data_IF_294690614628
#
_entry.id   IF_294690614628
#
_cell.length_a   1.000
_cell.length_b   1.000
_cell.length_c   1.000
_cell.angle_alpha   90.00
_cell.angle_beta   90.00
_cell.angle_gamma   90.00
#
_symmetry.space_group_name_H-M   'P 1'
#
loop_
_entity.id
_entity.type
_entity.pdbx_description
1 polymer ?
#
# COMPACT_ATOMS: atom_id res chain seq x y z
N UNK A 1 65.46 45.29 43.48
CA UNK A 1 63.95 46.23 42.64
C UNK A 1 64.88 44.83 41.06
N UNK A 2 66.33 45.35 40.41
CA UNK A 2 66.58 44.49 39.38
C UNK A 2 66.72 42.72 39.55
N UNK A 3 67.04 42.55 40.59
CA UNK A 3 66.80 40.78 40.59
C UNK A 3 65.77 39.95 40.93
N UNK A 4 64.79 40.32 41.20
CA UNK A 4 63.19 39.64 41.10
C UNK A 4 62.98 40.03 39.52
N UNK A 5 63.26 41.36 38.61
CA UNK A 5 63.01 41.17 37.33
C UNK A 5 63.35 40.36 36.90
N UNK A 6 64.51 40.19 36.93
CA UNK A 6 65.68 38.87 36.27
C UNK A 6 65.01 37.59 36.38
N UNK A 7 64.55 37.44 37.74
CA UNK A 7 63.89 36.14 38.10
C UNK A 7 62.72 35.97 37.45
N UNK A 8 61.88 37.14 37.27
CA UNK A 8 60.64 36.96 36.03
C UNK A 8 60.58 37.18 34.94
N UNK A 9 61.60 37.23 34.11
CA UNK A 9 62.01 37.20 33.16
C UNK A 9 62.60 36.05 32.64
N UNK A 10 63.63 35.40 33.66
CA UNK A 10 64.14 33.84 33.54
C UNK A 10 62.98 32.90 33.40
N UNK A 11 61.74 33.06 34.26
CA UNK A 11 60.94 32.48 34.85
C UNK A 11 60.05 32.07 33.74
N UNK A 12 59.70 33.28 32.89
CA UNK A 12 58.62 33.70 32.07
C UNK A 12 59.55 32.80 30.28
N UNK A 13 60.61 33.40 30.52
CA UNK A 13 61.34 32.12 28.95
C UNK A 13 61.75 30.71 28.99
N UNK A 14 61.36 30.18 30.86
CA UNK A 14 61.62 28.58 31.05
C UNK A 14 60.14 28.48 30.53
N UNK A 15 59.53 29.43 31.07
CA UNK A 15 57.59 28.82 30.81
C UNK A 15 57.77 28.76 29.46
N UNK A 16 57.90 29.57 28.89
CA UNK A 16 58.10 30.01 26.93
C UNK A 16 58.38 28.78 26.24
N UNK A 17 59.64 28.62 26.77
CA UNK A 17 60.25 27.29 26.03
C UNK A 17 59.58 26.29 26.40
N UNK A 18 58.90 25.62 27.66
CA UNK A 18 58.13 24.96 27.62
C UNK A 18 56.81 24.49 27.21
N UNK A 19 56.01 25.94 26.83
CA UNK A 19 55.16 25.96 25.80
C UNK A 19 55.27 25.66 24.52
N UNK A 20 56.50 25.96 24.26
CA UNK A 20 57.19 26.00 22.70
C UNK A 20 57.28 24.50 22.47
N UNK A 21 57.74 23.74 23.44
CA UNK A 21 57.81 22.27 23.27
C UNK A 21 56.71 21.42 23.01
N UNK A 22 55.61 21.86 23.31
CA UNK A 22 54.26 21.12 22.90
C UNK A 22 54.06 21.32 21.51
N UNK A 23 54.44 22.14 20.60
CA UNK A 23 53.97 22.10 19.49
C UNK A 23 53.78 21.08 18.66
N UNK A 24 54.97 20.43 18.89
CA UNK A 24 55.00 19.26 18.02
C UNK A 24 53.77 18.00 18.47
N UNK A 25 53.35 18.38 19.50
CA UNK A 25 51.95 17.34 20.02
C UNK A 25 50.92 17.82 19.09
N UNK A 26 50.93 19.26 19.11
CA UNK A 26 49.66 19.99 18.63
C UNK A 26 49.95 20.04 16.63
N UNK A 27 51.06 19.93 16.16
CA UNK A 27 51.44 19.47 15.31
C UNK A 27 50.88 18.01 14.63
N UNK A 28 51.08 17.10 15.20
CA UNK A 28 51.07 15.78 15.26
C UNK A 28 49.71 15.17 15.13
N UNK A 29 48.86 16.44 16.00
CA UNK A 29 47.34 16.26 16.09
C UNK A 29 46.93 16.65 14.94
N UNK A 30 46.93 17.98 14.69
CA UNK A 30 46.42 18.23 13.25
C UNK A 30 46.63 17.41 11.72
N UNK A 31 48.23 16.58 11.69
CA UNK A 31 48.57 15.81 10.85
C UNK A 31 47.48 14.83 11.07
N UNK A 32 47.55 13.80 12.50
CA UNK A 32 46.46 12.92 12.64
C UNK A 32 45.04 13.38 12.31
N UNK A 33 44.89 14.12 12.59
CA UNK A 33 43.43 14.68 12.05
C UNK A 33 43.27 14.96 10.47
N UNK A 34 43.93 15.54 9.50
CA UNK A 34 44.17 15.62 8.24
C UNK A 34 44.19 13.74 7.83
N UNK A 35 44.81 12.80 8.42
CA UNK A 35 44.92 11.91 7.93
C UNK A 35 43.38 10.72 8.13
N UNK A 36 42.83 11.73 9.14
CA UNK A 36 41.48 10.98 9.23
C UNK A 36 40.46 11.46 8.45
N UNK A 37 40.63 12.93 8.25
CA UNK A 37 39.68 13.35 7.26
C UNK A 37 39.79 12.59 5.74
N UNK A 38 41.88 12.42 5.53
CA UNK A 38 41.72 11.52 3.72
C UNK A 38 41.16 10.26 3.80
N UNK A 39 40.79 9.42 5.67
CA UNK A 39 40.74 8.17 5.30
C UNK A 39 38.90 8.28 5.21
N UNK A 40 38.04 9.60 6.21
CA UNK A 40 37.00 9.74 5.98
C UNK A 40 36.12 9.65 3.97
N UNK A 41 36.87 10.64 3.78
CA UNK A 41 36.76 10.55 2.25
C UNK A 41 37.16 9.65 1.53
N UNK A 42 37.64 8.90 1.52
CA UNK A 42 38.02 7.36 1.27
C UNK A 42 36.91 6.34 1.57
N UNK A 43 36.76 6.49 2.85
CA UNK A 43 35.92 5.40 3.32
C UNK A 43 33.93 5.78 2.36
N UNK A 44 34.19 7.15 2.37
CA UNK A 44 32.64 7.72 1.48
C UNK A 44 33.31 7.41 0.18
N UNK A 45 33.74 7.51 -0.50
CA UNK A 45 34.02 7.10 -1.82
C UNK A 45 33.67 5.64 -2.11
N UNK A 46 34.51 4.93 -1.59
CA UNK A 46 34.07 3.45 -1.39
C UNK A 46 32.50 3.32 -1.52
N UNK A 47 31.76 3.38 -0.22
CA UNK A 47 30.58 3.79 0.19
C UNK A 47 29.66 4.33 -1.32
N UNK A 48 30.37 5.03 -1.80
CA UNK A 48 29.22 5.50 -2.92
C UNK A 48 30.02 4.70 -4.40
N UNK A 49 30.68 4.16 -4.31
CA UNK A 49 31.29 3.13 -5.74
C UNK A 49 30.32 1.54 -4.99
N UNK A 50 30.18 1.34 -3.87
CA UNK A 50 29.76 0.07 -3.55
C UNK A 50 27.70 0.10 -3.72
N UNK A 51 27.68 1.79 -3.25
CA UNK A 51 25.54 2.04 -4.06
C UNK A 51 25.55 2.10 -5.14
N UNK A 52 26.40 2.32 -5.98
CA UNK A 52 26.00 2.37 -7.70
C UNK A 52 26.18 0.81 -8.14
N UNK A 53 27.17 0.31 -7.74
CA UNK A 53 26.92 -1.48 -7.88
C UNK A 53 25.70 -1.87 -7.93
N UNK A 54 25.33 -1.15 -6.42
CA UNK A 54 23.77 -2.44 -5.48
C UNK A 54 22.40 -1.51 -6.39
N UNK A 55 22.80 -0.07 -6.88
CA UNK A 55 21.75 0.33 -7.92
C UNK A 55 21.70 -0.04 -9.11
N UNK A 56 22.73 -0.38 -9.93
CA UNK A 56 22.51 -1.26 -11.12
C UNK A 56 22.28 -2.67 -11.16
N UNK A 57 22.46 -3.00 -10.03
CA UNK A 57 22.34 -4.57 -9.79
C UNK A 57 20.86 -4.77 -9.81
N UNK A 58 20.05 -3.50 -8.75
CA UNK A 58 18.69 -3.67 -8.42
C UNK A 58 17.79 -3.33 -10.12
N UNK A 59 18.22 -2.05 -10.89
CA UNK A 59 17.53 -1.66 -12.00
C UNK A 59 17.55 -2.67 -13.37
N UNK A 60 18.88 -3.56 -12.92
CA UNK A 60 19.03 -4.66 -14.11
C UNK A 60 18.09 -5.45 -13.51
N UNK A 61 17.70 -6.53 -12.35
CA UNK A 61 16.71 -7.38 -11.77
C UNK A 61 15.18 -6.57 -12.42
N UNK A 62 14.86 -5.25 -12.02
CA UNK A 62 13.53 -4.55 -12.01
C UNK A 62 13.31 -4.75 -13.93
N UNK A 63 14.66 -4.42 -14.52
CA UNK A 63 13.97 -4.34 -16.19
C UNK A 63 13.94 -5.60 -16.56
N UNK A 64 14.74 -6.71 -16.11
CA UNK A 64 14.60 -8.29 -16.09
C UNK A 64 13.01 -8.60 -16.28
N UNK A 65 12.65 -8.49 -14.91
CA UNK A 65 11.44 -8.87 -14.69
C UNK A 65 10.48 -8.23 -14.69
N UNK A 66 10.19 -7.12 -14.58
CA UNK A 66 9.23 -6.13 -15.15
C UNK A 66 9.10 -5.50 -15.97
N UNK A 67 10.02 -4.61 -15.77
CA UNK A 67 9.64 -3.14 -16.90
C UNK A 67 9.70 -3.84 -17.96
N UNK A 68 10.96 -5.09 -18.62
CA UNK A 68 11.09 -5.65 -20.36
C UNK A 68 9.73 -6.02 -20.41
N UNK A 69 8.81 -6.18 -19.75
CA UNK A 69 7.31 -6.69 -20.14
C UNK A 69 6.73 -5.53 -20.86
N UNK A 70 6.73 -5.69 -22.24
CA UNK A 70 6.22 -4.61 -23.26
C UNK A 70 4.87 -3.83 -22.77
N UNK A 71 5.08 -2.57 -22.61
CA UNK A 71 3.48 -2.21 -22.02
C UNK A 71 3.60 -2.36 -20.45
N UNK A 72 2.85 -3.70 -20.59
CA UNK A 72 2.36 -4.08 -19.03
C UNK A 72 3.43 -4.11 -17.63
N UNK A 73 4.51 -4.24 -18.09
CA UNK A 73 5.37 -3.66 -17.07
C UNK A 73 5.56 -2.62 -16.51
N UNK A 74 5.77 -1.89 -17.25
CA UNK A 74 5.20 -0.23 -16.92
C UNK A 74 4.97 0.45 -16.33
N UNK A 75 3.27 0.05 -16.92
CA UNK A 75 2.10 0.77 -16.30
C UNK A 75 1.69 -0.23 -14.70
N UNK A 76 2.02 -1.14 -14.51
CA UNK A 76 2.25 -2.17 -13.03
C UNK A 76 3.01 -1.41 -12.13
N UNK A 77 4.60 -1.48 -12.70
CA UNK A 77 5.29 -0.22 -12.20
C UNK A 77 4.86 1.35 -11.44
N UNK A 78 4.37 1.92 -12.75
CA UNK A 78 3.49 3.36 -12.69
C UNK A 78 2.46 3.32 -11.63
N UNK A 79 1.74 2.31 -11.57
CA UNK A 79 0.28 1.70 -10.55
C UNK A 79 1.26 1.73 -8.88
N UNK A 80 2.39 0.94 -8.90
CA UNK A 80 2.76 0.36 -7.60
C UNK A 80 3.41 1.74 -7.40
N UNK A 81 4.35 2.36 -7.96
CA UNK A 81 4.98 3.85 -7.42
C UNK A 81 3.76 4.75 -7.16
N UNK A 82 2.94 5.10 -7.66
CA UNK A 82 1.57 5.95 -7.75
C UNK A 82 0.86 5.64 -6.24
N UNK A 83 0.49 4.39 -6.34
CA UNK A 83 0.05 4.14 -4.76
C UNK A 83 0.75 3.82 -3.25
N UNK A 84 2.07 3.56 -3.90
CA UNK A 84 3.07 2.60 -2.28
C UNK A 84 4.31 3.43 -1.95
N UNK A 85 4.73 4.22 -3.53
CA UNK A 85 6.17 5.03 -3.35
C UNK A 85 5.99 5.84 -2.32
N UNK A 86 6.82 6.93 -1.06
CA UNK A 86 6.53 8.54 -0.69
C UNK A 86 7.09 9.12 -1.61
N UNK A 87 5.97 9.50 -2.77
CA UNK A 87 6.36 10.14 -3.87
C UNK A 87 6.66 12.01 -2.55
N UNK A 88 8.01 12.44 -3.61
CA UNK A 88 8.02 13.93 -3.56
C UNK A 88 6.82 14.86 -4.04
N UNK A 89 7.20 16.53 -3.61
CA UNK A 89 6.20 17.17 -4.41
C UNK A 89 6.18 17.31 -6.12
N UNK A 90 7.53 17.20 -6.40
CA UNK A 90 7.50 16.79 -7.99
C UNK A 90 6.87 15.54 -8.11
N UNK A 91 7.16 14.42 -7.38
CA UNK A 91 6.63 12.74 -7.42
C UNK A 91 5.03 12.92 -7.57
N UNK A 92 4.88 13.76 -6.74
CA UNK A 92 2.91 13.61 -6.63
C UNK A 92 2.43 14.35 -8.11
N UNK A 93 3.20 15.61 -8.87
CA UNK A 93 2.59 16.07 -9.82
C UNK A 93 2.39 15.39 -11.43
N UNK A 94 3.53 14.24 -11.11
CA UNK A 94 3.74 13.19 -12.24
C UNK A 94 2.64 11.80 -12.24
N UNK A 95 2.92 11.28 -10.71
CA UNK A 95 2.36 9.87 -10.54
C UNK A 95 1.00 10.20 -10.07
N UNK A 96 0.46 11.35 -9.04
CA UNK A 96 -1.12 11.20 -8.97
C UNK A 96 -1.62 12.08 -9.59
N UNK A 97 -2.15 11.41 -10.45
CA UNK A 97 -2.83 12.29 -11.83
C UNK A 97 -4.01 12.08 -12.15
N UNK A 98 -4.94 10.89 -11.11
CA UNK A 98 -6.45 11.13 -11.03
C UNK A 98 -7.54 11.94 -10.80
N UNK A 99 -7.60 12.62 -12.19
CA UNK A 99 -8.62 13.84 -12.01
C UNK A 99 -10.11 13.19 -11.86
N UNK A 100 -10.71 13.79 -11.07
CA UNK A 100 -11.94 14.05 -10.83
C UNK A 100 -12.83 14.98 -12.27
N UNK A 101 -13.39 14.04 -13.12
CA UNK A 101 -14.34 14.62 -14.40
C UNK A 101 -15.47 15.19 -14.46
N UNK A 102 -16.01 15.71 -12.96
CA UNK A 102 -17.52 15.89 -12.94
C UNK A 102 -17.26 17.14 -13.15
N UNK A 103 -18.22 18.48 -13.06
CA UNK A 103 -18.69 19.33 -12.68
C UNK A 103 -18.52 20.05 -11.14
N UNK A 104 -17.66 20.59 -11.03
CA UNK A 104 -17.46 20.97 -9.24
C UNK A 104 -18.46 22.00 -8.88
N UNK A 105 -19.29 21.87 -7.99
CA UNK A 105 -20.29 22.95 -7.62
C UNK A 105 -20.19 22.74 -5.83
N UNK A 106 -19.77 24.03 -5.52
CA UNK A 106 -19.47 23.98 -3.90
C UNK A 106 -21.09 25.15 -3.88
N UNK A 107 -21.57 24.38 -2.33
CA UNK A 107 -22.47 25.71 -1.45
C UNK A 107 -22.02 26.49 -0.89
N UNK A 108 -21.85 27.71 -0.75
CA UNK A 108 -21.38 28.41 0.20
C UNK A 108 -22.76 29.50 0.62
N UNK A 109 -23.38 29.41 1.77
CA UNK A 109 -24.42 29.86 2.51
C UNK A 109 -25.54 30.05 1.21
N UNK A 110 -26.22 28.46 1.00
CA UNK A 110 -27.27 28.48 -0.32
C UNK A 110 -27.11 28.95 -1.95
N UNK A 111 -26.05 29.53 -2.44
CA UNK A 111 -25.33 30.02 -3.10
C UNK A 111 -24.39 28.95 -3.84
N UNK A 112 -24.68 28.78 -4.98
CA UNK A 112 -23.63 27.44 -5.75
C UNK A 112 -22.63 28.16 -6.33
N UNK A 113 -21.42 27.80 -6.20
CA UNK A 113 -20.21 27.98 -6.82
C UNK A 113 -19.83 26.95 -7.35
N UNK A 114 -19.45 27.27 -9.10
CA UNK A 114 -18.54 25.94 -9.75
C UNK A 114 -16.97 26.80 -9.36
N UNK A 115 -16.21 25.56 -8.73
CA UNK A 115 -14.70 25.73 -9.01
C UNK A 115 -14.22 25.30 -9.65
N UNK A 116 -13.41 26.63 -10.13
CA UNK A 116 -12.66 26.34 -11.72
C UNK A 116 -11.19 25.43 -11.69
N UNK A 117 -10.51 25.23 -10.15
CA UNK A 117 -9.67 24.00 -10.29
C UNK A 117 -9.50 22.88 -10.90
N UNK A 118 -8.77 22.24 -11.55
CA UNK A 118 -8.75 20.76 -11.69
C UNK A 118 -8.37 19.83 -10.44
N UNK A 119 -9.44 19.14 -10.09
CA UNK A 119 -9.13 18.02 -9.31
C UNK A 119 -8.98 16.90 -9.24
N UNK A 120 -8.05 16.54 -8.68
CA UNK A 120 -6.79 15.35 -8.46
C UNK A 120 -7.26 14.56 -7.17
N UNK A 121 -7.73 12.84 -7.31
CA UNK A 121 -8.05 12.18 -6.02
C UNK A 121 -6.36 12.10 -5.42
N UNK A 122 -6.27 12.10 -4.08
CA UNK A 122 -5.07 11.21 -3.43
C UNK A 122 -5.05 9.81 -3.56
N UNK A 123 -4.37 9.07 -4.23
CA UNK A 123 -4.91 7.80 -4.16
C UNK A 123 -3.55 7.10 -3.45
N UNK A 124 -2.54 7.47 -2.93
CA UNK A 124 -1.10 7.20 -2.26
C UNK A 124 -1.23 7.25 -0.76
N UNK A 125 -0.94 7.25 0.35
CA UNK A 125 -1.82 6.44 1.29
C UNK A 125 -0.29 7.29 2.57
N UNK A 126 0.51 7.61 1.88
CA UNK A 126 2.18 8.41 2.12
C UNK A 126 1.74 9.81 1.97
N UNK A 127 0.89 10.16 1.12
CA UNK A 127 0.75 11.83 0.57
C UNK A 127 -0.07 12.08 1.56
N UNK A 128 -1.20 11.30 1.62
CA UNK A 128 -1.97 11.83 2.15
C UNK A 128 -1.83 11.45 4.05
N UNK A 129 -0.88 10.71 4.34
CA UNK A 129 -0.34 10.92 5.71
C UNK A 129 0.50 12.39 6.01
N UNK A 130 1.12 12.84 5.15
CA UNK A 130 2.17 13.87 4.88
C UNK A 130 1.71 15.04 5.09
N UNK A 131 0.38 15.24 3.71
CA UNK A 131 0.33 16.40 3.53
C UNK A 131 -1.56 16.43 3.59
N UNK A 132 -1.98 15.13 4.93
CA UNK A 132 -3.67 15.75 5.09
C UNK A 132 -4.64 15.36 3.75
N UNK A 133 -5.75 15.71 4.07
CA UNK A 133 -7.06 15.43 3.36
C UNK A 133 -7.15 16.32 2.38
N UNK A 134 -6.60 17.60 1.71
CA UNK A 134 -6.63 18.79 0.96
C UNK A 134 -5.40 19.19 1.33
N UNK A 135 -4.80 19.72 -0.23
CA UNK A 135 -3.41 20.43 -0.22
C UNK A 135 -3.77 20.57 -1.57
N UNK A 136 -2.60 21.95 -2.16
CA UNK A 136 -2.29 22.02 -3.33
C UNK A 136 -1.01 21.86 -3.73
N UNK A 137 -0.44 21.60 -4.54
CA UNK A 137 0.97 21.56 -5.37
C UNK A 137 0.87 22.13 -6.76
N UNK A 138 1.61 23.54 -6.88
CA UNK A 138 1.35 24.46 -7.73
C UNK A 138 -0.18 24.83 -8.30
N UNK A 139 -0.65 24.40 -9.35
CA UNK A 139 -1.97 25.40 -9.78
C UNK A 139 -2.82 23.74 -9.26
N UNK A 140 -2.30 22.70 -9.36
CA UNK A 140 -3.35 21.50 -8.96
C UNK A 140 -3.76 21.38 -7.31
N UNK A 141 -5.24 20.84 -7.43
CA UNK A 141 -5.45 21.08 -5.94
C UNK A 141 -6.05 19.13 -6.13
N UNK A 142 -5.58 18.55 -4.52
CA UNK A 142 -5.42 17.45 -4.52
C UNK A 142 -6.54 17.28 -3.33
N UNK A 143 -7.25 16.67 -3.38
CA UNK A 143 -8.47 16.19 -2.01
C UNK A 143 -8.78 14.63 -2.23
N UNK A 144 -9.11 14.15 -0.64
CA UNK A 144 -9.56 13.31 -0.72
C UNK A 144 -11.33 12.56 -0.72
N UNK A 145 -11.77 13.57 -0.84
CA UNK A 145 -13.16 13.52 -0.60
C UNK A 145 -14.42 14.49 -1.42
N UNK A 146 -15.15 14.23 -2.15
CA UNK A 146 -15.70 14.81 -2.61
C UNK A 146 -17.33 15.23 -2.05
N UNK A 147 -17.86 16.20 -1.53
CA UNK A 147 -18.95 16.87 -0.97
C UNK A 147 -19.85 17.42 -2.44
N UNK A 148 -20.81 16.25 -2.34
CA UNK A 148 -21.80 16.20 -3.94
C UNK A 148 -22.91 16.69 -3.22
N UNK A 149 -23.26 17.99 -3.31
CA UNK A 149 -24.78 18.81 -3.08
C UNK A 149 -26.17 18.49 -3.95
N UNK A 150 -26.82 17.62 -3.66
CA UNK A 150 -27.90 17.26 -4.52
C UNK A 150 -28.51 18.42 -4.22
N UNK A 151 -29.27 18.55 -5.41
CA UNK A 151 -30.59 19.70 -6.02
C UNK A 151 -31.83 19.76 -4.88
N UNK A 152 -31.64 18.51 -3.62
CA UNK A 152 -32.66 18.25 -2.67
C UNK A 152 -31.73 18.47 -0.77
N UNK A 153 -30.49 19.19 -1.12
CA UNK A 153 -30.08 19.28 0.13
C UNK A 153 -29.13 18.58 1.29
N UNK A 154 -28.93 17.07 0.35
CA UNK A 154 -28.13 16.02 0.47
C UNK A 154 -26.74 16.13 0.12
N UNK A 155 -25.92 16.23 1.17
CA UNK A 155 -24.54 16.16 0.99
C UNK A 155 -23.97 14.65 0.82
N UNK A 156 -23.44 14.26 -0.08
CA UNK A 156 -22.58 13.10 -0.35
C UNK A 156 -21.41 12.53 -0.17
N UNK A 157 -20.84 11.84 0.06
CA UNK A 157 -19.06 12.11 0.61
C UNK A 157 -18.88 10.75 0.38
N UNK A 158 -18.21 10.82 -0.58
CA UNK A 158 -17.17 9.51 -1.30
C UNK A 158 -15.67 9.57 -0.92
N UNK A 159 -14.85 8.93 -0.53
CA UNK A 159 -13.88 8.44 -0.15
C UNK A 159 -13.23 8.26 -1.13
N UNK A 160 -12.11 8.12 -2.13
CA UNK A 160 -11.63 7.52 -2.74
C UNK A 160 -11.12 5.51 -2.14
N UNK A 161 -11.80 4.87 -2.88
CA UNK A 161 -11.52 3.10 -2.32
C UNK A 161 -10.32 2.74 -2.21
N UNK A 162 -8.99 3.05 -2.91
CA UNK A 162 -8.00 2.70 -3.39
C UNK A 162 -7.47 3.13 -1.97
N UNK A 163 -7.24 3.99 -1.44
CA UNK A 163 -6.86 4.91 -0.76
C UNK A 163 -7.24 4.15 1.06
N UNK A 164 -8.78 3.55 1.13
CA UNK A 164 -9.18 3.54 2.24
C UNK A 164 -8.70 1.56 2.46
N UNK A 165 -8.37 0.98 1.09
CA UNK A 165 -8.10 -0.37 1.43
C UNK A 165 -6.84 -0.61 1.69
N UNK A 166 -5.53 0.61 1.75
CA UNK A 166 -4.68 0.99 2.17
C UNK A 166 -4.35 1.42 4.23
N UNK A 167 -5.37 1.59 4.70
CA UNK A 167 -5.48 1.93 5.97
C UNK A 167 -5.35 0.95 7.35
N UNK A 168 -4.15 1.18 7.97
CA UNK A 168 -3.55 0.02 8.90
C UNK A 168 -4.80 -0.36 10.23
N UNK A 169 -5.77 0.62 9.88
CA UNK A 169 -6.50 1.22 11.24
C UNK A 169 -7.37 1.50 10.88
N UNK A 170 -9.02 1.06 11.55
CA UNK A 170 -10.37 1.42 11.67
C UNK A 170 -10.75 3.15 11.66
N UNK A 171 -9.69 3.44 12.70
CA UNK A 171 -9.13 5.08 13.44
C UNK A 171 -9.16 6.18 12.42
N UNK A 172 -7.83 5.20 11.53
CA UNK A 172 -7.56 6.66 10.75
C UNK A 172 -9.05 6.56 9.95
N UNK A 173 -9.46 5.58 9.30
CA UNK A 173 -10.86 6.05 8.67
C UNK A 173 -12.11 7.16 8.90
N UNK A 174 -12.12 6.81 10.59
CA UNK A 174 -12.77 7.86 11.36
C UNK A 174 -11.80 8.95 11.79
N UNK A 175 -10.82 8.95 11.65
CA UNK A 175 -10.20 10.36 11.45
C UNK A 175 -10.47 11.11 9.93
N UNK A 176 -10.33 10.78 8.73
CA UNK A 176 -10.99 11.15 7.89
C UNK A 176 -12.59 11.49 7.69
N UNK A 177 -13.44 10.86 8.42
CA UNK A 177 -15.13 10.89 8.62
C UNK A 177 -15.49 11.80 8.94
N UNK A 178 -14.57 12.44 10.16
CA UNK A 178 -14.99 13.36 10.82
C UNK A 178 -15.97 12.99 12.12
N UNK A 179 -16.65 11.77 12.09
CA UNK A 179 -18.15 11.28 12.60
C UNK A 179 -17.31 9.96 12.51
N UNK A 180 -17.79 9.39 13.94
CA UNK A 180 -18.02 8.35 14.46
C UNK A 180 -18.88 7.24 14.28
N UNK A 181 -19.81 7.72 14.44
CA UNK A 181 -21.33 7.34 14.03
C UNK A 181 -21.54 6.70 12.90
N UNK A 182 -21.10 7.00 11.47
CA UNK A 182 -21.88 5.83 10.45
C UNK A 182 -20.58 4.85 9.90
N UNK A 183 -20.47 3.95 10.27
CA UNK A 183 -20.30 2.63 9.97
C UNK A 183 -20.55 2.53 8.44
N UNK A 184 -22.00 2.88 8.00
CA UNK A 184 -22.79 2.84 6.59
C UNK A 184 -21.49 3.50 5.53
N UNK A 185 -21.01 4.52 6.02
CA UNK A 185 -20.21 5.37 4.46
C UNK A 185 -18.82 4.98 4.85
N UNK A 186 -19.00 3.60 5.68
CA UNK A 186 -17.34 2.78 5.76
C UNK A 186 -17.26 1.42 4.87
N UNK A 187 -18.26 1.06 4.53
CA UNK A 187 -19.01 0.21 3.42
C UNK A 187 -17.72 -0.59 2.48
N UNK A 188 -16.72 0.60 1.78
CA UNK A 188 -15.58 0.48 1.26
C UNK A 188 -14.48 0.05 1.64
N UNK A 189 -14.59 0.13 3.21
CA UNK A 189 -13.43 -0.50 4.04
C UNK A 189 -13.36 -1.65 4.68
N UNK A 190 -14.90 -1.99 4.55
CA UNK A 190 -14.83 -3.68 5.15
C UNK A 190 -15.02 -4.07 3.94
N UNK A 191 -15.04 -3.87 2.53
CA UNK A 191 -15.64 -4.79 1.26
C UNK A 191 -14.00 -4.72 0.73
N UNK A 192 -13.09 -4.00 0.83
CA UNK A 192 -12.01 -3.56 -0.10
C UNK A 192 -10.58 -3.27 0.82
N UNK A 193 -10.51 -3.42 2.26
CA UNK A 193 -9.70 -3.11 2.92
C UNK A 193 -9.52 -4.89 3.15
N UNK A 194 -8.06 -5.09 2.79
CA UNK A 194 -7.14 -7.00 3.12
C UNK A 194 -6.28 -6.63 4.23
N UNK A 195 -5.58 -5.15 4.81
CA UNK A 195 -4.97 -5.58 5.42
C UNK A 195 -5.08 -5.32 7.03
N UNK A 196 -6.19 -4.88 7.48
CA UNK A 196 -7.20 -5.02 8.73
C UNK A 196 -7.75 -6.75 8.86
N UNK A 197 -6.81 -6.81 10.18
CA UNK A 197 -7.36 -7.93 11.27
C UNK A 197 -8.94 -7.44 11.84
N UNK A 198 -9.81 -8.13 11.39
CA UNK A 198 -11.31 -7.49 11.35
C UNK A 198 -11.53 -8.33 12.63
N UNK A 199 -10.81 -8.96 13.18
CA UNK A 199 -11.46 -10.07 14.81
C UNK A 199 -11.03 -8.99 15.72
N UNK A 200 -10.25 -7.74 15.65
CA UNK A 200 -9.61 -7.08 16.53
C UNK A 200 -11.10 -5.54 16.68
N UNK A 201 -11.53 -5.87 15.61
CA UNK A 201 -12.75 -4.64 15.69
C UNK A 201 -14.26 -4.78 16.08
N UNK A 202 -14.56 -3.49 16.93
CA UNK A 202 -15.25 -3.75 17.89
C UNK A 202 -17.25 -3.46 17.45
N UNK A 203 -16.75 -2.81 16.33
CA UNK A 203 -17.94 -1.79 15.14
C UNK A 203 -17.73 -2.80 13.89
N UNK A 204 -18.42 -3.62 13.93
CA UNK A 204 -18.25 -4.51 12.16
C UNK A 204 -19.27 -3.95 11.56
N UNK A 205 -19.00 -3.41 10.35
CA UNK A 205 -20.01 -3.13 9.13
C UNK A 205 -20.13 -4.84 8.53
N UNK A 206 -20.87 -5.55 9.47
CA UNK A 206 -21.29 -6.98 8.56
C UNK A 206 -21.47 -7.29 7.38
N UNK A 207 -22.74 -6.65 7.27
CA UNK A 207 -23.09 -7.18 5.73
C UNK A 207 -21.58 -6.57 4.66
N UNK A 208 -20.64 -5.41 4.74
CA UNK A 208 -19.63 -5.29 3.85
C UNK A 208 -18.81 -6.03 4.16
N UNK A 209 -18.38 -6.47 5.25
CA UNK A 209 -17.54 -7.39 5.45
C UNK A 209 -17.53 -9.06 4.99
N UNK A 210 -18.77 -9.39 5.47
CA UNK A 210 -19.25 -10.93 4.46
C UNK A 210 -19.04 -10.86 2.86
N UNK A 211 -18.57 -9.56 2.12
CA UNK A 211 -18.38 -9.56 0.93
C UNK A 211 -16.64 -9.37 0.46
N UNK A 212 -15.61 -8.55 1.66
CA UNK A 212 -14.83 -8.65 1.30
C UNK A 212 -13.87 -11.01 0.95
N UNK A 213 -13.56 -10.98 0.06
CA UNK A 213 -12.91 -11.66 -0.45
C UNK A 213 -11.70 -12.61 0.40
N UNK A 214 -10.98 -11.50 1.07
CA UNK A 214 -9.94 -11.88 1.40
C UNK A 214 -9.55 -11.61 2.93
N UNK A 215 -10.91 -11.93 4.21
CA UNK A 215 -11.32 -11.75 4.70
C UNK A 215 -10.62 -12.98 5.89
N UNK A 216 -9.51 -12.69 6.94
CA UNK A 216 -9.54 -14.31 7.51
C UNK A 216 -10.36 -14.57 8.19
N UNK A 217 -11.50 -15.91 7.39
CA UNK A 217 -12.56 -16.18 8.05
C UNK A 217 -12.15 -17.58 8.95
N UNK A 218 -13.00 -17.17 10.17
CA UNK A 218 -13.33 -18.51 10.95
C UNK A 218 -14.19 -18.13 11.66
N UNK A 219 -15.11 -19.72 12.01
CA UNK A 219 -16.12 -19.34 12.72
C UNK A 219 -16.51 -18.46 14.22
N UNK A 220 -15.04 -18.21 14.37
CA UNK A 220 -15.30 -17.25 15.85
C UNK A 220 -15.95 -15.48 15.16
N UNK A 221 -15.31 -14.95 14.21
CA UNK A 221 -15.64 -14.04 13.54
C UNK A 221 -17.36 -13.98 12.37
N UNK A 222 -17.54 -15.20 12.26
CA UNK A 222 -19.03 -15.58 11.57
C UNK A 222 -20.02 -15.32 12.74
N UNK A 223 -19.52 -16.01 14.10
CA UNK A 223 -20.66 -15.90 15.17
C UNK A 223 -20.97 -14.48 15.30
N UNK A 224 -19.33 -13.60 15.81
CA UNK A 224 -19.72 -12.44 15.79
C UNK A 224 -20.33 -11.26 14.75
N UNK A 225 -20.11 -11.69 13.83
CA UNK A 225 -20.96 -10.95 12.47
C UNK A 225 -22.63 -11.44 12.77
N UNK A 226 -23.07 -12.67 13.11
CA UNK A 226 -24.22 -12.64 13.09
C UNK A 226 -25.01 -12.30 14.39
N UNK A 227 -23.89 -11.88 15.75
CA UNK A 227 -24.38 -11.51 17.38
C UNK A 227 -24.94 -10.45 16.95
N UNK A 228 -24.16 -9.54 16.08
CA UNK A 228 -24.22 -8.19 15.91
C UNK A 228 -24.98 -7.22 14.69
N UNK A 229 -25.23 -8.45 13.46
CA UNK A 229 -26.07 -8.02 12.53
C UNK A 229 -27.45 -8.38 12.91
N UNK A 230 -28.74 -7.20 12.88
CA UNK A 230 -29.97 -7.80 13.11
C UNK A 230 -30.70 -8.32 11.94
N UNK A 231 -30.20 -7.41 10.45
CA UNK A 231 -30.30 -7.95 9.02
C UNK A 231 -29.52 -9.16 8.64
N UNK A 232 -30.42 -10.05 7.79
CA UNK A 232 -29.96 -11.19 7.08
C UNK A 232 -28.71 -11.31 5.97
N UNK A 233 -28.64 -10.06 5.59
CA UNK A 233 -28.15 -9.43 4.20
C UNK A 233 -26.67 -9.70 4.39
N UNK A 234 -25.89 -10.15 5.36
CA UNK A 234 -24.78 -10.25 5.89
C UNK A 234 -24.80 -11.92 5.25
N UNK A 235 -25.55 -12.68 5.46
CA UNK A 235 -25.59 -14.49 5.19
C UNK A 235 -25.54 -14.36 3.49
N UNK A 236 -26.20 -13.79 2.90
CA UNK A 236 -26.48 -13.89 1.32
C UNK A 236 -24.99 -13.86 1.08
N UNK A 237 -24.36 -12.24 1.17
CA UNK A 237 -22.89 -12.46 1.14
C UNK A 237 -22.10 -13.04 1.26
N UNK A 238 -22.40 -14.04 2.44
CA UNK A 238 -21.34 -14.83 2.30
C UNK A 238 -21.71 -16.09 2.10
N UNK A 239 -22.42 -16.26 1.77
CA UNK A 239 -22.87 -17.81 0.71
C UNK A 239 -22.17 -17.28 -0.86
N UNK A 240 -22.29 -16.06 -0.76
CA UNK A 240 -21.47 -15.87 -2.18
C UNK A 240 -19.91 -15.25 -2.11
N UNK A 241 -19.31 -15.68 -1.04
CA UNK A 241 -18.19 -15.32 -0.48
C UNK A 241 -17.12 -16.19 -1.17
N UNK A 242 -16.26 -16.08 -2.36
CA UNK A 242 -15.15 -17.19 -2.60
C UNK A 242 -14.50 -17.30 -1.90
N UNK A 243 -13.90 -16.21 -0.69
CA UNK A 243 -12.64 -16.76 0.34
C UNK A 243 -13.45 -17.22 1.54
N UNK A 244 -14.51 -17.01 1.74
CA UNK A 244 -14.85 -18.07 3.03
C UNK A 244 -14.87 -19.07 2.51
N UNK A 245 -15.53 -20.03 1.41
CA UNK A 245 -15.34 -20.95 0.88
C UNK A 245 -13.64 -21.56 0.95
N UNK A 246 -12.93 -20.63 -0.06
CA UNK A 246 -11.29 -21.14 0.04
C UNK A 246 -10.99 -21.55 1.05
N UNK A 247 -11.00 -20.89 2.44
CA UNK A 247 -10.61 -20.94 3.85
C UNK A 247 -11.75 -21.90 4.42
N UNK A 248 -12.67 -22.07 4.64
CA UNK A 248 -13.48 -22.84 5.48
C UNK A 248 -14.16 -24.29 4.68
N UNK A 249 -14.18 -24.01 3.43
CA UNK A 249 -14.72 -25.42 2.72
C UNK A 249 -13.67 -26.20 2.19
N UNK A 250 -12.19 -26.05 2.72
CA UNK A 250 -11.07 -26.46 1.33
C UNK A 250 -11.14 -28.13 1.49
N UNK A 251 -12.06 -28.91 2.18
CA UNK A 251 -12.33 -30.48 2.41
C UNK A 251 -13.86 -30.74 2.35
N UNK A 252 -14.90 -29.41 2.21
CA UNK A 252 -16.13 -30.21 2.40
C UNK A 252 -17.20 -29.44 2.39
N UNK A 253 -17.64 -28.28 1.07
CA UNK A 253 -18.90 -27.08 0.91
C UNK A 253 -20.15 -27.74 1.58
N UNK A 254 -20.46 -28.82 1.55
CA UNK A 254 -21.48 -29.43 2.02
C UNK A 254 -21.57 -29.10 3.94
N UNK A 255 -20.47 -30.25 4.48
CA UNK A 255 -19.89 -29.80 5.97
C UNK A 255 -19.84 -28.44 6.32
N UNK A 256 -19.07 -27.30 5.77
CA UNK A 256 -19.29 -25.95 6.16
C UNK A 256 -20.48 -25.31 5.78
N UNK A 257 -21.72 -25.64 4.90
CA UNK A 257 -22.83 -25.24 5.17
C UNK A 257 -23.86 -25.96 5.79
N UNK A 258 -23.47 -27.00 6.27
CA UNK A 258 -24.41 -27.60 7.98
C UNK A 258 -23.32 -26.56 9.36
N UNK A 259 -22.30 -26.16 9.18
CA UNK A 259 -21.55 -25.76 10.28
C UNK A 259 -22.25 -24.25 10.16
N UNK A 260 -22.58 -23.43 8.96
CA UNK A 260 -23.05 -22.37 9.07
C UNK A 260 -24.56 -22.56 9.43
N UNK A 261 -25.07 -23.16 8.72
CA UNK A 261 -26.86 -23.41 9.22
C UNK A 261 -26.77 -23.42 10.93
N UNK A 262 -26.03 -24.19 11.42
CA UNK A 262 -25.76 -24.50 13.03
C UNK A 262 -25.29 -23.16 13.61
N UNK A 263 -25.00 -22.17 12.94
CA UNK A 263 -24.57 -20.68 13.60
C UNK A 263 -25.69 -19.90 13.34
N UNK A 264 -26.12 -19.85 12.49
CA UNK A 264 -27.12 -18.71 12.07
C UNK A 264 -28.57 -19.42 12.91
N UNK A 265 -28.69 -20.91 13.47
CA UNK A 265 -30.25 -21.54 13.91
C UNK A 265 -31.25 -21.56 13.03
N UNK A 266 -32.46 -21.79 13.42
CA UNK A 266 -33.80 -21.74 12.87
C UNK A 266 -34.22 -19.93 12.64
N UNK A 267 -33.65 -19.01 12.85
CA UNK A 267 -33.74 -17.45 12.97
C UNK A 267 -33.63 -17.21 11.25
N UNK A 268 -32.89 -17.74 10.08
CA UNK A 268 -33.31 -18.22 8.40
C UNK A 268 -32.54 -19.64 8.38
N UNK A 269 -33.27 -20.16 7.45
CA UNK A 269 -33.22 -21.67 7.11
C UNK A 269 -32.61 -21.32 5.60
N UNK A 270 -31.37 -22.05 5.41
CA UNK A 270 -30.73 -22.32 4.03
C UNK A 270 -31.33 -23.00 3.43
N UNK A 271 -32.39 -22.54 2.11
CA UNK A 271 -33.34 -23.44 1.35
C UNK A 271 -32.46 -24.64 0.45
N UNK A 272 -33.17 -25.66 0.36
CA UNK A 272 -32.79 -26.87 0.02
C UNK A 272 -31.83 -25.99 -1.73
N UNK A 273 -32.58 -24.74 -2.40
CA UNK A 273 -32.74 -24.54 -3.70
C UNK A 273 -31.10 -23.77 -3.39
N UNK A 274 -31.16 -22.80 -2.39
CA UNK A 274 -29.90 -22.26 -2.17
C UNK A 274 -28.39 -23.10 -1.70
N UNK A 275 -29.23 -23.49 -1.53
CA UNK A 275 -27.92 -25.24 -0.94
C UNK A 275 -27.05 -25.66 -2.14
N UNK A 276 -27.94 -25.83 -3.19
CA UNK A 276 -27.42 -26.82 -3.82
C UNK A 276 -26.57 -26.26 -5.59
N UNK A 277 -27.73 -24.63 -5.04
CA UNK A 277 -26.56 -23.74 -5.85
C UNK A 277 -25.33 -23.14 -5.42
N UNK A 278 -25.21 -23.30 -3.92
CA UNK A 278 -23.78 -22.58 -3.78
C UNK A 278 -22.83 -24.12 -3.63
N UNK A 279 -23.43 -25.09 -4.09
CA UNK A 279 -22.79 -26.42 -3.37
C UNK A 279 -22.35 -26.68 -5.23
N UNK A 280 -22.73 -26.44 -6.11
CA UNK A 280 -22.82 -26.58 -7.85
C UNK A 280 -21.82 -25.38 -8.18
N UNK A 281 -21.79 -24.07 -7.63
CA UNK A 281 -21.17 -22.92 -8.23
C UNK A 281 -19.96 -23.37 -7.25
N UNK A 282 -19.42 -23.73 -5.82
CA UNK A 282 -18.02 -24.19 -5.77
C UNK A 282 -17.31 -25.17 -5.90
N UNK A 283 -18.05 -26.12 -5.96
CA UNK A 283 -17.56 -27.51 -6.74
C UNK A 283 -17.43 -27.11 -8.31
N UNK A 284 -17.70 -26.29 -9.41
CA UNK A 284 -17.75 -25.78 -10.75
C UNK A 284 -16.38 -25.16 -10.61
N UNK A 285 -16.03 -24.31 -9.33
CA UNK A 285 -14.91 -23.48 -9.17
C UNK A 285 -13.42 -24.18 -9.16
N UNK A 286 -13.27 -25.35 -8.62
CA UNK A 286 -12.64 -26.11 -8.24
C UNK A 286 -11.04 -25.60 -8.06
N UNK A 287 -9.98 -25.51 -8.76
CA UNK A 287 -8.89 -24.97 -8.51
C UNK A 287 -8.98 -24.08 -8.39
N UNK A 288 -9.88 -23.02 -9.34
CA UNK A 288 -9.80 -21.94 -9.07
C UNK A 288 -10.22 -21.06 -7.76
N UNK A 289 -11.21 -21.51 -6.93
CA UNK A 289 -11.47 -21.63 -5.81
C UNK A 289 -10.10 -20.41 -5.03
N UNK A 290 -9.32 -21.77 -4.80
CA UNK A 290 -7.71 -21.71 -4.04
C UNK A 290 -7.23 -20.06 -4.45
N UNK A 291 -7.54 -19.24 -5.60
CA UNK A 291 -6.74 -17.87 -5.72
C UNK A 291 -6.94 -17.36 -4.21
N UNK A 292 -8.27 -17.31 -3.88
CA UNK A 292 -8.68 -16.43 -2.65
C UNK A 292 -8.30 -17.23 -1.19
N UNK A 293 -7.44 -18.08 -1.04
CA UNK A 293 -6.88 -19.05 -0.08
C UNK A 293 -6.01 -17.93 0.76
N UNK A 294 -5.66 -17.52 2.09
CA UNK A 294 -5.07 -17.04 2.98
C UNK A 294 -3.63 -17.93 3.78
N UNK A 295 -3.57 -19.25 2.11
CA UNK A 295 -2.63 -20.18 2.64
C UNK A 295 -1.56 -20.98 0.95
N UNK A 296 -2.02 -20.31 -0.19
CA UNK A 296 -1.87 -20.57 -1.43
C UNK A 296 0.08 -20.71 -1.06
N UNK A 297 0.17 -21.32 -1.63
CA UNK A 297 1.61 -21.40 -2.10
C UNK A 297 2.04 -21.05 -3.42
N UNK A 298 3.68 -20.74 -3.53
CA UNK A 298 4.02 -20.36 -4.30
C UNK A 298 3.96 -21.28 -5.83
N UNK A 299 4.54 -22.75 -5.14
CA UNK A 299 4.55 -24.05 -5.72
C UNK A 299 3.14 -23.97 -6.41
N UNK A 300 2.03 -24.42 -5.20
CA UNK A 300 0.59 -24.29 -6.33
C UNK A 300 0.16 -23.00 -7.20
N UNK A 301 0.76 -22.16 -7.06
CA UNK A 301 0.13 -21.26 -7.91
C UNK A 301 1.27 -21.38 -9.73
N UNK A 302 2.73 -21.62 -9.21
CA UNK A 302 3.38 -22.38 -10.55
C UNK A 302 2.76 -23.68 -11.45
N UNK A 303 2.52 -24.58 -10.62
CA UNK A 303 1.39 -25.96 -10.93
C UNK A 303 -0.19 -25.86 -11.51
N UNK A 304 -0.29 -24.92 -10.83
CA UNK A 304 -1.84 -24.21 -11.29
C UNK A 304 -2.18 -23.13 -11.89
N UNK A 305 -0.91 -22.66 -12.74
CA UNK A 305 -0.54 -21.27 -13.36
C UNK A 305 -2.14 -21.34 -14.62
N UNK A 306 -2.66 -22.26 -14.92
CA UNK A 306 -3.50 -22.06 -16.22
C UNK A 306 -4.99 -21.80 -15.35
N UNK A 307 -5.20 -22.57 -14.34
CA UNK A 307 -6.54 -22.92 -13.77
C UNK A 307 -7.04 -21.55 -13.07
N UNK A 308 -5.87 -20.82 -12.15
CA UNK A 308 -5.96 -19.66 -11.44
C UNK A 308 -6.56 -19.07 -12.15
N UNK A 309 -7.27 -17.89 -11.45
CA UNK A 309 -7.16 -16.46 -12.29
C UNK A 309 -6.83 -15.35 -11.67
N UNK A 310 -5.57 -14.93 -12.62
CA UNK A 310 -4.42 -14.00 -12.59
C UNK A 310 -5.03 -12.33 -11.48
N UNK A 311 -5.99 -12.27 -11.84
CA UNK A 311 -6.87 -11.05 -11.78
C UNK A 311 -7.25 -10.88 -9.87
N UNK A 312 -7.58 -12.36 -9.79
CA UNK A 312 -7.37 -12.55 -7.98
C UNK A 312 -6.22 -12.63 -7.34
N UNK A 313 -5.48 -13.70 -7.99
CA UNK A 313 -4.05 -13.44 -7.37
C UNK A 313 -3.44 -11.94 -6.88
N UNK A 314 -3.50 -11.24 -8.32
CA UNK A 314 -2.70 -9.86 -7.94
C UNK A 314 -3.55 -9.32 -6.45
N UNK A 315 -4.71 -9.54 -6.35
CA UNK A 315 -5.49 -8.45 -5.67
C UNK A 315 -5.08 -9.36 -4.13
N UNK A 316 -4.75 -10.69 -4.22
CA UNK A 316 -4.77 -11.38 -2.61
C UNK A 316 -3.89 -10.90 -1.98
N UNK A 317 -3.78 -10.63 -0.80
CA UNK A 317 -2.70 -9.95 0.33
C UNK A 317 -2.11 -10.92 0.75
N UNK A 318 -2.21 -12.24 0.21
CA UNK A 318 -1.13 -13.69 0.78
C UNK A 318 -0.89 -14.23 0.41
N UNK A 319 -0.61 -13.89 -1.02
CA UNK A 319 0.58 -14.72 -2.01
C UNK A 319 1.89 -14.03 -1.58
N UNK A 320 2.77 -14.44 -1.22
CA UNK A 320 4.31 -14.62 -1.08
C UNK A 320 5.27 -14.48 -2.94
N UNK A 321 4.64 -12.48 -3.07
CA UNK A 321 5.46 -12.19 -4.82
C UNK A 321 6.71 -12.04 -4.13
N UNK A 322 7.40 -12.51 -5.41
CA UNK A 322 8.99 -12.66 -5.89
C UNK A 322 8.99 -12.25 -7.35
N UNK A 323 10.21 -11.63 -7.75
CA UNK A 323 10.75 -10.93 -9.03
C UNK A 323 9.94 -12.15 -10.57
N UNK A 324 9.85 -13.77 -9.84
CA UNK A 324 10.02 -14.76 -10.98
C UNK A 324 8.21 -14.56 -11.20
N UNK A 325 7.60 -14.55 -9.67
CA UNK A 325 6.18 -14.74 -9.92
C UNK A 325 5.37 -13.48 -10.38
N UNK A 326 5.84 -12.45 -10.31
CA UNK A 326 5.55 -10.78 -10.47
C UNK A 326 5.72 -11.23 -12.27
N UNK A 327 7.14 -11.72 -12.71
CA UNK A 327 7.05 -12.09 -14.28
C UNK A 327 6.46 -12.62 -15.05
N UNK A 328 6.39 -13.94 -14.41
CA UNK A 328 5.14 -14.94 -14.80
C UNK A 328 3.48 -14.25 -14.98
N UNK A 329 3.35 -13.32 -13.87
CA UNK A 329 1.98 -12.62 -14.15
C UNK A 329 1.79 -11.57 -15.01
N UNK A 330 2.48 -10.88 -15.04
CA UNK A 330 2.43 -9.74 -16.33
C UNK A 330 2.30 -11.34 -17.62
N UNK A 331 3.47 -11.72 -17.91
CA UNK A 331 3.31 -12.79 -18.92
C UNK A 331 2.02 -13.23 -19.32
N UNK A 332 1.17 -13.82 -18.06
CA UNK A 332 -0.31 -14.55 -18.02
C UNK A 332 -1.36 -13.40 -18.49
N UNK A 333 -0.71 -11.51 -17.85
CA UNK A 333 -2.14 -11.12 -18.21
C UNK A 333 -1.78 -10.44 -19.79
N UNK A 334 -0.91 -10.24 -20.13
CA UNK A 334 -0.64 -10.15 -21.59
C UNK A 334 -1.09 -11.01 -22.65
N UNK A 335 -1.39 -12.08 -21.59
CA UNK A 335 -2.03 -13.02 -23.08
C UNK A 335 -3.84 -12.95 -22.68
N UNK A 336 -3.77 -12.56 -21.50
CA UNK A 336 -5.56 -12.62 -20.79
C UNK A 336 -6.45 -11.76 -20.99
N UNK A 337 -5.67 -10.33 -21.04
CA UNK A 337 -6.16 -8.90 -21.07
C UNK A 337 -5.80 -8.49 -22.57
N UNK A 338 -6.88 -7.54 -23.09
CA UNK A 338 -6.56 -6.80 -24.35
C UNK A 338 -6.15 -5.66 -23.85
N UNK A 339 -5.22 -5.24 -24.68
CA UNK A 339 -4.21 -4.00 -24.39
C UNK A 339 -4.93 -2.82 -23.76
N UNK A 340 -6.11 -2.47 -24.10
CA UNK A 340 -6.91 -1.35 -24.17
C UNK A 340 -7.63 -1.77 -23.03
N UNK A 341 -7.55 -2.53 -21.77
CA UNK A 341 -8.03 -2.56 -20.39
C UNK A 341 -7.04 -3.09 -19.15
N UNK A 342 -5.72 -3.00 -20.01
CA UNK A 342 -4.63 -2.80 -18.98
C UNK A 342 -4.90 -1.58 -18.06
N UNK A 343 -4.47 -0.65 -18.06
CA UNK A 343 -4.78 0.30 -17.74
C UNK A 343 -6.11 0.27 -16.42
N UNK A 344 -7.09 -0.47 -16.63
CA UNK A 344 -8.31 -0.48 -15.96
C UNK A 344 -8.13 -1.85 -15.04
N UNK A 345 -7.55 -2.40 -15.03
CA UNK A 345 -7.44 -4.08 -14.20
C UNK A 345 -5.97 -4.10 -13.41
N UNK A 346 -5.25 -3.17 -14.24
CA UNK A 346 -3.41 -3.90 -13.69
C UNK A 346 -3.20 -2.85 -12.39
N UNK A 347 -4.12 -3.12 -11.44
CA UNK A 347 -3.67 -2.21 -10.22
C UNK A 347 -2.59 -2.67 -9.56
N UNK A 348 -2.27 -3.64 -9.32
CA UNK A 348 -0.88 -4.11 -8.48
C UNK A 348 -1.56 -3.74 -7.09
N UNK A 349 -1.04 -5.22 -5.78
CA UNK A 349 -1.25 -4.59 -4.96
C UNK A 349 0.05 -4.28 -4.12
N UNK A 350 -0.28 -3.84 -2.70
CA UNK A 350 0.89 -4.01 -1.49
C UNK A 350 1.53 -5.12 -1.47
N UNK A 351 1.15 -6.46 -1.52
CA UNK A 351 2.00 -7.77 -1.62
C UNK A 351 2.99 -7.92 -2.54
N UNK A 352 2.40 -7.26 -3.79
CA UNK A 352 3.73 -7.19 -5.24
C UNK A 352 4.78 -5.83 -4.96
N UNK A 353 4.15 -4.90 -4.31
CA UNK A 353 4.79 -3.69 -4.09
C UNK A 353 6.19 -4.29 -3.15
N UNK A 354 5.82 -4.97 -2.10
CA UNK A 354 6.75 -5.50 -1.06
C UNK A 354 8.02 -5.87 -1.57
N UNK A 355 7.70 -6.66 -2.80
CA UNK A 355 8.57 -7.99 -3.51
C UNK A 355 9.26 -6.85 -4.26
N UNK A 356 9.32 -5.56 -4.59
CA UNK A 356 10.06 -4.72 -5.33
C UNK A 356 10.42 -3.54 -4.31
N UNK A 357 10.08 -3.38 -3.11
CA UNK A 357 9.96 -2.12 -2.45
C UNK A 357 11.69 -1.52 -1.94
N UNK A 358 12.03 -2.74 -1.59
CA UNK A 358 13.54 -2.82 -1.18
C UNK A 358 14.83 -2.84 -2.39
N UNK A 359 13.88 -2.95 -3.69
CA UNK A 359 15.26 -2.75 -4.95
C UNK A 359 14.82 -0.82 -5.39
N UNK A 360 13.95 -0.14 -5.01
CA UNK A 360 13.75 0.84 -5.17
C UNK A 360 14.70 1.85 -4.53
N UNK A 361 14.60 3.13 -4.71
CA UNK A 361 15.25 4.05 -3.99
C UNK A 361 15.17 5.52 -5.41
N UNK A 362 15.04 6.86 -4.92
CA UNK A 362 15.29 7.58 -5.61
C UNK A 362 16.42 8.27 -7.14
N UNK A 363 17.26 7.17 -6.64
CA UNK A 363 18.44 7.01 -7.79
C UNK A 363 17.86 6.40 -8.97
N UNK A 364 16.86 5.11 -9.01
CA UNK A 364 17.02 3.67 -9.78
C UNK A 364 15.24 4.56 -10.41
N UNK A 365 14.46 5.24 -9.36
CA UNK A 365 13.28 5.53 -10.13
C UNK A 365 13.57 6.82 -10.71
N UNK A 366 14.08 7.86 -10.75
CA UNK A 366 15.05 8.82 -11.53
C UNK A 366 15.49 8.05 -12.68
N UNK A 367 16.30 7.06 -12.79
CA UNK A 367 16.81 6.15 -14.11
C UNK A 367 16.02 5.53 -14.66
N UNK A 368 14.85 4.78 -13.83
CA UNK A 368 13.95 4.31 -14.77
C UNK A 368 13.00 4.96 -15.36
N UNK A 369 12.49 6.46 -14.71
CA UNK A 369 12.15 7.69 -15.56
C UNK A 369 12.89 8.02 -17.00
N UNK A 370 13.60 8.26 -17.28
CA UNK A 370 14.62 8.50 -17.74
C UNK A 370 14.64 7.67 -19.10
N UNK A 371 14.49 6.27 -18.95
CA UNK A 371 14.53 5.21 -20.01
C UNK A 371 13.46 4.46 -20.25
N UNK A 372 12.11 5.15 -19.67
CA UNK A 372 10.87 4.59 -19.65
C UNK A 372 10.23 5.71 -20.14
N UNK A 373 10.35 7.11 -20.11
CA UNK A 373 9.54 7.94 -20.40
C UNK A 373 8.53 7.86 -19.15
N UNK A 374 8.76 7.35 -18.36
CA UNK A 374 7.39 7.62 -16.85
C UNK A 374 6.80 8.88 -16.89
#
# INVERSE_FOLDING_TARGET
MENTILMYNNSLNFSLKQTINNINDLIFNIQSLKQLQINIDEIQNLKDGAQLQVNMACLALLRHYILDEYGVGVILFRNLIRKYYPLSDEQILKYENVIYKEIHRTVDNGKVTIDPHEWYYITNYNVFRRKGKEFSVENKLYKLRHKCFSTTGKTYRSTYSSLVSEMLHLNELFSVFETRECCRDAHSFFTSNYNVDFHSVPQICCASLAKNEFTKWDWDLVRNIKNVESSFCWLENLLDNNGFFAQLAIENITKTLTQLQNVVGTEYLITQDVWNSVVEKYEKMGIGLYAYSNSISKEFIIEHQNELDWLVLQRNPYVQWDLELINLFLKKYVKSIPGSEWDKHLDGSRAIYSAVKDLLNDSILRDIEKLYEL
#
